data_IF_895641971297
#
_entry.id   IF_895641971297
#
_cell.length_a   1.000
_cell.length_b   1.000
_cell.length_c   1.000
_cell.angle_alpha   90.00
_cell.angle_beta   90.00
_cell.angle_gamma   90.00
#
_symmetry.space_group_name_H-M   'P 1'
#
loop_
_entity.id
_entity.type
_entity.pdbx_description
1 polymer ?
#
# COMPACT_ATOMS: atom_id res chain seq x y z
N UNK A 1 38.62 8.34 6.73
CA UNK A 1 39.18 6.75 7.71
C UNK A 1 37.76 6.82 8.89
N UNK A 2 37.95 5.93 9.18
CA UNK A 2 36.57 5.36 10.02
C UNK A 2 36.66 6.74 11.25
N UNK A 3 35.88 6.84 11.77
CA UNK A 3 35.14 7.23 13.05
C UNK A 3 35.22 6.84 14.34
N UNK A 4 35.70 6.84 15.08
CA UNK A 4 36.16 6.17 16.52
C UNK A 4 35.05 6.62 17.21
N UNK A 5 34.17 5.38 17.29
CA UNK A 5 33.34 5.66 18.26
C UNK A 5 33.43 5.66 19.74
N UNK A 6 35.55 5.44 20.34
CA UNK A 6 35.42 5.68 21.57
C UNK A 6 34.24 7.24 22.23
N UNK A 7 33.63 7.08 23.38
CA UNK A 7 33.22 7.74 24.37
C UNK A 7 32.05 8.70 23.61
N UNK A 8 31.30 8.27 23.03
CA UNK A 8 30.08 8.35 23.37
C UNK A 8 28.92 8.11 24.39
N UNK A 9 27.83 9.22 24.35
CA UNK A 9 27.29 8.68 25.82
C UNK A 9 25.98 7.27 25.66
N UNK A 10 26.13 6.65 26.64
CA UNK A 10 25.09 5.42 26.32
C UNK A 10 24.43 5.60 27.54
N UNK A 11 22.95 4.77 27.46
CA UNK A 11 22.14 4.80 28.58
C UNK A 11 22.10 4.09 29.93
N UNK A 12 22.03 4.19 30.50
CA UNK A 12 22.34 3.33 31.78
C UNK A 12 21.53 1.63 31.76
N UNK A 13 20.48 1.45 30.64
CA UNK A 13 20.43 0.51 30.33
C UNK A 13 20.97 -0.40 28.59
N UNK A 14 21.55 0.49 28.24
CA UNK A 14 22.28 0.19 27.23
C UNK A 14 23.08 -1.62 27.26
N UNK A 15 22.69 -2.10 25.61
CA UNK A 15 23.16 -3.67 25.65
C UNK A 15 25.00 -3.64 25.88
N UNK A 16 25.48 -2.53 25.36
CA UNK A 16 26.73 -2.90 25.31
C UNK A 16 27.25 -1.56 25.87
N UNK A 17 27.68 -1.19 27.01
CA UNK A 17 28.45 0.32 27.58
C UNK A 17 30.34 0.56 27.30
N UNK A 18 30.90 -0.31 26.89
CA UNK A 18 32.06 -0.61 26.41
C UNK A 18 32.20 -0.37 24.67
N UNK A 19 33.05 0.26 24.29
CA UNK A 19 33.38 0.10 23.07
C UNK A 19 35.12 -0.49 22.74
N UNK A 20 35.58 -1.33 21.66
CA UNK A 20 37.02 -0.66 21.53
C UNK A 20 37.13 0.13 19.96
N UNK A 21 36.22 0.94 20.22
CA UNK A 21 36.52 2.00 19.38
C UNK A 21 35.87 1.93 17.88
N UNK A 22 35.69 0.50 16.88
CA UNK A 22 34.84 -0.14 15.97
C UNK A 22 33.81 -0.59 15.43
N UNK A 23 32.75 -0.37 17.02
CA UNK A 23 31.28 -0.98 17.22
C UNK A 23 30.55 -0.21 16.78
N UNK A 24 29.39 -0.37 16.26
CA UNK A 24 28.43 0.20 15.54
C UNK A 24 27.96 0.99 16.90
N UNK A 25 27.32 2.41 16.94
CA UNK A 25 26.71 2.79 17.70
C UNK A 25 24.98 3.15 17.22
N UNK A 26 24.60 3.04 17.88
CA UNK A 26 22.98 3.01 17.96
C UNK A 26 22.29 4.08 18.70
N UNK A 27 21.50 4.96 18.31
CA UNK A 27 21.10 6.14 19.22
C UNK A 27 19.43 5.92 18.82
N UNK A 28 18.90 6.64 19.95
CA UNK A 28 17.30 7.12 19.71
C UNK A 28 17.44 8.48 20.20
N UNK A 29 17.10 9.41 19.92
CA UNK A 29 16.74 10.93 20.35
C UNK A 29 15.13 11.04 20.24
N UNK A 30 14.78 11.96 21.09
CA UNK A 30 13.32 12.94 20.39
C UNK A 30 13.17 13.37 19.96
N UNK A 31 12.00 13.86 18.95
CA UNK A 31 11.32 14.06 18.02
C UNK A 31 11.45 15.45 17.76
N UNK A 32 12.53 16.19 19.22
CA UNK A 32 12.39 17.48 19.02
C UNK A 32 14.38 17.38 19.19
N UNK A 33 14.99 16.07 19.01
CA UNK A 33 16.32 15.84 18.81
C UNK A 33 17.23 16.63 19.77
N UNK A 34 16.06 17.01 21.33
CA UNK A 34 16.77 17.39 22.38
C UNK A 34 17.58 16.53 23.63
N UNK A 35 16.66 15.24 23.30
CA UNK A 35 17.79 14.77 24.41
C UNK A 35 17.51 13.00 23.67
N UNK A 36 18.51 12.50 24.64
CA UNK A 36 18.84 10.92 24.11
C UNK A 36 17.94 10.07 25.21
N UNK A 37 16.93 9.55 24.11
CA UNK A 37 16.36 8.06 24.49
C UNK A 37 17.07 7.21 25.10
N UNK A 38 17.65 6.72 24.30
CA UNK A 38 18.66 5.54 24.25
C UNK A 38 20.05 5.71 23.61
N UNK A 39 20.80 4.72 24.14
CA UNK A 39 21.93 4.68 23.04
C UNK A 39 22.86 3.27 23.76
N UNK A 40 23.43 2.59 22.46
CA UNK A 40 24.21 1.76 22.73
C UNK A 40 25.48 1.61 21.61
N UNK A 41 26.78 0.50 22.39
CA UNK A 41 27.05 -0.31 21.21
C UNK A 41 26.86 -1.31 20.99
N UNK A 42 27.13 -1.63 19.57
CA UNK A 42 27.10 -3.11 19.70
C UNK A 42 28.28 -3.38 18.38
N UNK A 43 29.06 -4.61 18.56
CA UNK A 43 30.12 -5.20 17.97
C UNK A 43 30.56 -5.93 19.15
N UNK A 44 31.86 -6.50 18.29
CA UNK A 44 32.96 -7.50 19.26
C UNK A 44 33.80 -7.30 19.94
N UNK A 45 35.12 -7.59 20.13
CA UNK A 45 35.80 -7.14 21.41
C UNK A 45 37.28 -6.98 20.61
N UNK A 46 37.47 -7.14 19.32
CA UNK A 46 38.57 -7.31 18.65
C UNK A 46 38.52 -7.07 17.10
N UNK A 47 37.10 -7.11 16.60
CA UNK A 47 36.85 -6.89 15.00
C UNK A 47 36.41 -5.56 15.17
N UNK A 48 36.51 -5.32 13.39
CA UNK A 48 36.10 -4.00 13.21
C UNK A 48 35.02 -4.01 12.33
N UNK A 49 33.66 -3.47 13.13
CA UNK A 49 32.62 -3.50 12.27
C UNK A 49 32.20 -2.31 11.54
N UNK A 50 31.56 -2.94 10.11
CA UNK A 50 31.57 -1.51 9.42
C UNK A 50 30.12 -2.49 8.39
N UNK A 51 29.40 -0.96 8.04
CA UNK A 51 28.26 -0.96 6.93
C UNK A 51 29.19 -0.89 5.41
N UNK A 52 29.21 -1.81 4.76
CA UNK A 52 29.51 -1.60 3.39
C UNK A 52 28.00 -1.26 2.32
N UNK A 53 27.88 -0.14 2.25
CA UNK A 53 26.48 0.32 1.43
C UNK A 53 24.80 -0.01 1.84
N UNK A 54 25.31 -0.56 3.45
CA UNK A 54 24.00 -1.32 3.93
C UNK A 54 22.68 -0.39 3.59
N UNK A 55 21.95 -1.77 4.02
CA UNK A 55 20.36 -1.38 3.97
C UNK A 55 19.31 -1.41 5.13
N UNK A 56 19.42 -0.62 6.04
CA UNK A 56 18.46 -0.48 7.18
C UNK A 56 17.33 -0.82 6.96
N UNK A 57 16.63 -1.93 8.15
CA UNK A 57 15.31 -1.49 7.49
C UNK A 57 14.73 -1.65 9.11
N UNK A 58 13.39 -0.55 9.05
CA UNK A 58 12.69 -0.31 10.29
C UNK A 58 11.48 -1.74 10.07
N UNK A 59 10.83 -1.78 11.05
CA UNK A 59 9.17 -2.01 10.71
C UNK A 59 8.46 -1.48 11.74
N UNK A 60 6.82 -1.68 11.69
CA UNK A 60 5.88 -0.78 12.41
C UNK A 60 6.56 -0.55 14.39
N UNK A 61 7.15 -1.64 14.54
CA UNK A 61 7.38 -1.99 15.97
C UNK A 61 8.35 -1.40 16.33
N UNK A 62 9.51 0.00 15.36
CA UNK A 62 10.57 0.44 15.52
C UNK A 62 11.47 -0.94 16.10
N UNK A 63 11.71 -2.08 15.38
CA UNK A 63 13.03 -2.68 15.45
C UNK A 63 13.72 -2.50 13.89
N UNK A 64 15.11 -2.76 14.25
CA UNK A 64 15.91 -2.37 13.08
C UNK A 64 16.19 -3.84 12.79
N UNK A 65 16.67 -4.15 11.49
CA UNK A 65 17.00 -5.54 10.59
C UNK A 65 18.52 -4.64 9.76
N UNK A 66 19.41 -5.06 9.93
CA UNK A 66 20.93 -4.61 9.68
C UNK A 66 21.49 -5.87 9.16
N UNK A 67 22.05 -5.80 7.96
CA UNK A 67 22.98 -6.30 7.15
C UNK A 67 24.54 -5.78 7.33
N UNK A 68 25.80 -6.17 7.59
CA UNK A 68 27.07 -5.44 8.01
C UNK A 68 27.98 -6.81 7.61
N UNK A 69 29.48 -6.22 7.43
CA UNK A 69 30.57 -6.65 7.76
C UNK A 69 30.67 -6.81 9.22
N UNK A 70 30.80 -8.25 9.39
CA UNK A 70 31.14 -8.38 10.80
C UNK A 70 32.37 -9.35 11.31
N UNK A 71 32.91 -9.53 12.30
CA UNK A 71 34.09 -10.46 12.78
C UNK A 71 35.40 -9.95 11.51
N UNK A 72 35.49 -8.85 11.46
CA UNK A 72 36.47 -8.10 10.43
C UNK A 72 38.34 -8.94 11.40
N UNK A 73 38.82 -9.34 10.13
CA UNK A 73 40.26 -9.84 10.98
C UNK A 73 39.97 -11.50 10.51
N UNK A 74 39.07 -12.35 10.74
CA UNK A 74 38.81 -13.43 10.94
C UNK A 74 38.71 -13.79 12.42
N UNK A 75 37.56 -12.66 13.22
CA UNK A 75 37.02 -13.24 14.52
C UNK A 75 35.64 -13.67 14.56
N UNK A 76 35.79 -13.88 15.29
CA UNK A 76 34.13 -14.55 16.19
C UNK A 76 33.50 -13.86 17.19
N UNK A 77 33.48 -13.10 17.68
CA UNK A 77 33.45 -12.33 18.39
C UNK A 77 32.08 -11.18 18.38
N UNK A 78 31.27 -11.17 16.91
CA UNK A 78 30.34 -10.20 16.62
C UNK A 78 29.07 -10.22 17.47
N UNK A 79 28.62 -9.66 18.39
CA UNK A 79 27.48 -10.84 19.45
C UNK A 79 26.53 -11.57 18.58
N UNK A 80 26.16 -12.45 19.16
CA UNK A 80 25.15 -13.95 18.06
C UNK A 80 24.35 -13.75 19.39
N UNK A 81 23.14 -13.17 19.22
CA UNK A 81 21.66 -13.61 20.17
C UNK A 81 20.48 -14.30 19.61
N UNK A 82 20.06 -14.87 19.97
CA UNK A 82 19.88 -15.95 20.89
C UNK A 82 21.03 -17.21 20.74
N UNK A 83 21.67 -17.69 21.32
CA UNK A 83 22.75 -18.51 21.20
C UNK A 83 21.90 -19.96 22.30
N UNK A 84 21.90 -21.06 21.49
CA UNK A 84 22.14 -21.41 20.26
C UNK A 84 20.19 -20.60 19.83
N UNK A 85 20.40 -20.77 18.26
CA UNK A 85 19.71 -20.16 17.58
C UNK A 85 19.37 -19.35 16.55
N UNK A 86 20.86 -18.63 16.36
CA UNK A 86 21.55 -17.67 15.26
C UNK A 86 22.47 -19.47 14.15
N UNK A 87 21.83 -18.84 12.81
CA UNK A 87 22.16 -19.95 11.88
C UNK A 87 23.95 -20.41 11.72
N UNK A 88 24.71 -19.23 12.02
CA UNK A 88 26.27 -18.94 12.30
C UNK A 88 26.77 -18.88 12.89
N UNK A 89 27.35 -19.29 13.92
CA UNK A 89 28.22 -18.48 15.12
C UNK A 89 29.60 -18.36 15.03
N UNK A 90 30.24 -18.71 13.86
CA UNK A 90 31.81 -18.72 13.61
C UNK A 90 31.81 -18.12 12.31
N UNK A 91 32.37 -17.02 12.28
CA UNK A 91 33.59 -16.54 10.99
C UNK A 91 34.14 -17.45 10.56
N UNK A 92 33.54 -17.99 9.69
CA UNK A 92 35.27 -19.01 8.82
C UNK A 92 35.64 -18.45 7.51
N UNK A 93 35.64 -17.05 7.09
CA UNK A 93 36.27 -16.43 6.83
C UNK A 93 37.53 -15.70 7.32
N UNK A 94 38.75 -15.69 6.32
CA UNK A 94 39.97 -14.69 6.86
C UNK A 94 39.50 -13.66 7.45
N UNK A 95 38.68 -13.12 6.67
CA UNK A 95 38.54 -11.55 6.96
C UNK A 95 37.17 -11.09 7.66
N UNK A 96 36.07 -10.48 7.21
CA UNK A 96 35.29 -10.08 7.40
C UNK A 96 33.83 -11.39 6.72
N UNK A 97 32.74 -11.17 7.54
CA UNK A 97 31.73 -12.33 6.89
C UNK A 97 30.35 -11.26 6.85
N UNK A 98 28.93 -11.87 6.08
CA UNK A 98 28.44 -10.91 6.63
C UNK A 98 27.61 -11.19 7.87
N UNK A 99 27.15 -10.55 8.63
CA UNK A 99 26.28 -10.55 9.92
C UNK A 99 24.95 -9.98 9.25
N UNK A 100 23.87 -10.38 10.20
CA UNK A 100 22.74 -9.95 9.90
C UNK A 100 22.43 -9.78 11.15
N UNK A 101 21.97 -8.85 12.22
CA UNK A 101 20.86 -8.48 13.35
C UNK A 101 20.05 -7.95 13.11
N UNK A 102 19.52 -8.30 14.49
CA UNK A 102 17.93 -7.63 14.63
C UNK A 102 17.62 -6.98 15.72
N UNK A 103 17.71 -5.57 16.34
CA UNK A 103 17.67 -4.93 17.11
C UNK A 103 16.36 -4.56 17.77
N UNK A 104 15.91 -4.79 19.08
CA UNK A 104 14.33 -4.59 19.39
C UNK A 104 15.08 -3.72 20.51
N UNK A 105 14.65 -2.05 20.79
CA UNK A 105 14.74 -1.03 21.41
C UNK A 105 13.32 -1.33 22.95
N UNK A 106 12.74 -2.14 22.32
CA UNK A 106 11.44 -2.63 23.30
C UNK A 106 10.43 -0.93 24.03
N UNK A 107 10.74 -0.27 23.34
CA UNK A 107 9.92 1.23 23.58
C UNK A 107 8.86 1.13 22.83
N UNK A 108 7.97 1.56 24.02
CA UNK A 108 6.21 1.58 23.97
C UNK A 108 6.05 2.33 22.35
N UNK A 109 4.95 1.11 21.89
CA UNK A 109 4.59 1.26 20.96
C UNK A 109 2.92 1.35 20.89
N UNK A 110 2.54 2.13 19.30
CA UNK A 110 0.95 1.90 19.70
C UNK A 110 0.98 1.11 17.84
N UNK A 111 0.44 -0.13 18.01
CA UNK A 111 0.01 -0.78 16.53
C UNK A 111 -1.42 -0.76 16.52
N UNK A 112 -2.27 -0.18 15.39
CA UNK A 112 -3.65 -0.27 15.62
C UNK A 112 -3.28 -1.68 13.92
N UNK A 113 -4.41 -2.32 14.30
CA UNK A 113 -5.30 -3.42 13.76
C UNK A 113 -6.17 -3.76 14.05
N UNK A 114 -6.74 -4.88 12.89
CA UNK A 114 -8.33 -4.81 13.35
C UNK A 114 -8.73 -6.17 12.26
N UNK A 115 -9.40 -7.18 12.79
CA UNK A 115 -10.11 -7.81 12.06
C UNK A 115 -11.77 -7.46 11.77
N UNK A 116 -12.18 -7.62 10.50
CA UNK A 116 -13.30 -7.53 9.89
C UNK A 116 -13.77 -8.71 8.62
N UNK A 117 -14.79 -9.11 8.60
CA UNK A 117 -15.05 -9.97 7.46
C UNK A 117 -14.60 -8.97 6.10
N UNK A 118 -13.85 -9.43 5.17
CA UNK A 118 -13.90 -8.37 3.86
C UNK A 118 -15.41 -8.81 2.99
N UNK A 119 -15.89 -9.32 3.04
CA UNK A 119 -16.92 -8.99 2.86
C UNK A 119 -18.41 -9.77 3.60
N UNK A 120 -19.02 -8.67 4.00
CA UNK A 120 -20.66 -7.91 4.85
C UNK A 120 -21.51 -8.60 3.83
N UNK A 121 -22.54 -9.00 4.97
CA UNK A 121 -24.10 -8.69 4.28
C UNK A 121 -24.90 -7.80 5.04
N UNK A 122 -26.00 -7.44 5.02
CA UNK A 122 -26.46 -6.04 5.08
C UNK A 122 -27.04 -6.18 6.95
N UNK A 123 -26.78 -7.54 7.25
CA UNK A 123 -26.63 -7.69 9.05
C UNK A 123 -25.45 -7.04 9.76
N UNK A 124 -25.38 -5.98 10.57
CA UNK A 124 -24.48 -5.45 11.57
C UNK A 124 -23.12 -6.40 11.16
N UNK A 125 -21.73 -5.58 10.44
CA UNK A 125 -20.89 -6.26 10.85
C UNK A 125 -19.92 -5.75 12.50
N UNK A 126 -19.47 -6.88 13.10
CA UNK A 126 -18.47 -6.84 14.14
C UNK A 126 -17.16 -6.49 13.45
N UNK A 127 -16.37 -5.49 14.21
CA UNK A 127 -15.12 -5.15 13.97
C UNK A 127 -14.41 -5.60 15.13
N UNK A 128 -13.35 -6.40 14.83
CA UNK A 128 -12.89 -6.96 16.07
C UNK A 128 -11.45 -6.44 16.25
N UNK A 129 -11.11 -5.00 16.96
CA UNK A 129 -9.56 -4.46 17.70
C UNK A 129 -8.88 -5.51 17.74
N UNK A 130 -7.76 -5.66 17.16
CA UNK A 130 -6.17 -6.11 17.65
C UNK A 130 -5.02 -5.64 17.65
N UNK A 131 -5.43 -4.03 18.17
CA UNK A 131 -4.21 -2.76 18.06
C UNK A 131 -3.38 -3.45 19.58
N UNK A 132 -2.31 -3.13 19.51
CA UNK A 132 -1.46 -3.62 20.71
C UNK A 132 -0.68 -2.48 21.00
N UNK A 133 -0.64 -2.14 22.54
CA UNK A 133 0.54 -1.27 23.29
C UNK A 133 0.09 -1.45 24.33
N UNK A 134 1.83 -0.66 25.08
CA UNK A 134 2.12 -1.16 26.43
C UNK A 134 1.80 -0.25 26.87
N UNK A 135 0.96 0.97 26.70
CA UNK A 135 0.47 2.03 27.26
C UNK A 135 -1.37 2.40 26.83
N UNK A 136 -1.81 3.29 28.04
CA UNK A 136 -3.21 3.10 27.32
C UNK A 136 -3.81 4.09 26.15
N UNK A 137 -4.72 2.93 25.88
CA UNK A 137 -4.91 3.36 24.07
C UNK A 137 -6.62 3.93 24.14
N UNK A 138 -6.74 4.81 23.29
CA UNK A 138 -7.72 5.24 23.01
C UNK A 138 -8.41 5.81 21.43
N UNK A 139 -9.30 4.65 21.05
CA UNK A 139 -9.13 4.16 19.38
C UNK A 139 -10.45 5.40 18.99
N UNK A 140 -10.67 5.40 17.53
CA UNK A 140 -11.22 6.19 16.81
C UNK A 140 -11.77 5.57 15.51
N UNK A 141 -12.76 4.90 14.94
CA UNK A 141 -13.53 4.21 14.10
C UNK A 141 -13.71 4.95 12.81
N UNK A 142 -13.66 5.40 11.98
CA UNK A 142 -14.61 5.92 10.13
C UNK A 142 -14.73 4.54 9.56
N UNK A 143 -15.71 4.27 9.95
CA UNK A 143 -16.91 3.56 8.50
C UNK A 143 -16.37 3.97 7.33
N UNK A 144 -16.48 4.63 6.94
CA UNK A 144 -16.27 4.93 5.63
C UNK A 144 -17.43 5.60 4.82
N UNK A 145 -18.63 5.74 5.50
CA UNK A 145 -20.22 6.08 5.69
C UNK A 145 -20.23 7.10 5.91
N UNK A 146 -19.56 7.95 6.27
CA UNK A 146 -19.76 9.10 7.17
C UNK A 146 -19.72 8.49 8.66
N UNK A 147 -20.05 7.60 9.08
CA UNK A 147 -19.99 7.17 10.75
C UNK A 147 -19.26 6.86 11.15
N UNK A 148 -19.10 7.12 12.40
CA UNK A 148 -17.83 6.88 13.47
C UNK A 148 -18.10 6.49 14.61
N UNK A 149 -17.10 5.79 15.42
CA UNK A 149 -17.37 5.16 16.57
C UNK A 149 -16.08 5.62 17.85
N UNK A 150 -16.46 5.28 18.87
CA UNK A 150 -15.07 5.16 19.88
C UNK A 150 -14.89 4.21 20.93
N UNK A 151 -16.10 3.10 20.05
CA UNK A 151 -15.87 1.35 21.21
C UNK A 151 -14.73 1.04 20.50
N UNK A 152 -13.99 0.29 21.43
CA UNK A 152 -13.03 -0.92 21.16
C UNK A 152 -13.53 -1.60 20.25
N UNK A 153 -14.58 -2.32 20.64
CA UNK A 153 -14.37 -3.21 19.37
C UNK A 153 -16.27 -3.12 19.07
N UNK A 154 -16.43 -2.24 18.27
CA UNK A 154 -18.24 -1.48 17.72
C UNK A 154 -18.30 -2.71 16.88
N UNK A 155 -19.58 -2.18 16.88
CA UNK A 155 -20.46 -2.85 15.45
C UNK A 155 -20.43 -1.98 14.58
N UNK A 156 -21.41 -2.08 13.73
CA UNK A 156 -21.99 -1.47 12.61
C UNK A 156 -22.85 -1.56 11.53
N UNK A 157 -23.65 -0.87 10.87
CA UNK A 157 -24.71 -1.51 9.86
C UNK A 157 -24.73 -0.35 8.74
N UNK A 158 -24.40 -1.17 7.69
CA UNK A 158 -24.31 -0.36 6.44
C UNK A 158 -25.41 -0.36 6.06
N UNK A 159 -26.08 1.00 5.75
CA UNK A 159 -27.14 1.02 4.54
C UNK A 159 -27.24 0.70 3.09
N UNK A 160 -25.95 0.71 2.42
CA UNK A 160 -25.90 0.92 0.73
C UNK A 160 -24.78 -0.42 0.87
N UNK A 161 -25.43 -1.19 -0.24
CA UNK A 161 -23.82 -1.98 -0.39
C UNK A 161 -22.91 -1.15 -1.61
N UNK A 162 -21.50 -1.62 -1.27
CA UNK A 162 -20.58 -1.02 -2.10
C UNK A 162 -19.27 -1.43 -0.88
N UNK A 163 -18.25 -0.65 -1.50
CA UNK A 163 -16.67 -0.42 -1.05
C UNK A 163 -16.65 -0.02 0.06
N UNK A 164 -16.37 0.34 1.17
CA UNK A 164 -16.27 1.27 2.06
C UNK A 164 -14.70 0.98 2.89
N UNK A 165 -13.83 2.20 2.90
CA UNK A 165 -12.68 1.91 3.30
C UNK A 165 -12.54 2.08 5.02
N UNK A 166 -12.98 1.06 5.83
CA UNK A 166 -12.93 1.42 7.31
C UNK A 166 -11.10 1.39 7.85
N UNK A 167 -11.63 2.66 8.88
CA UNK A 167 -10.46 3.22 9.42
C UNK A 167 -10.04 3.27 11.12
N UNK A 168 -9.19 2.85 10.99
CA UNK A 168 -9.05 2.65 12.52
C UNK A 168 -7.73 3.18 13.26
N UNK A 169 -7.71 4.54 14.21
CA UNK A 169 -6.88 5.21 15.03
C UNK A 169 -6.78 4.98 15.82
N UNK A 170 -5.70 4.50 16.43
CA UNK A 170 -5.15 3.89 18.01
C UNK A 170 -4.39 5.13 18.19
N UNK A 171 -4.90 5.91 19.31
CA UNK A 171 -3.91 7.15 19.91
C UNK A 171 -3.43 6.50 21.38
N UNK A 172 -2.25 6.52 21.56
CA UNK A 172 -1.75 6.38 22.99
C UNK A 172 -0.82 7.38 23.33
N UNK A 173 -0.53 8.13 23.69
CA UNK A 173 0.25 9.58 24.48
C UNK A 173 1.39 9.19 25.06
N UNK A 174 1.30 7.93 25.83
CA UNK A 174 2.69 7.91 26.56
C UNK A 174 3.06 6.41 25.26
N UNK A 175 3.09 6.43 24.24
CA UNK A 175 3.71 5.83 23.09
C UNK A 175 4.78 6.50 22.54
N UNK A 176 5.82 6.21 22.41
CA UNK A 176 6.71 6.80 21.34
C UNK A 176 6.20 7.23 20.14
N UNK A 177 5.47 6.53 19.24
CA UNK A 177 4.45 6.69 18.23
C UNK A 177 3.38 7.76 18.64
N UNK A 178 3.02 7.66 19.67
CA UNK A 178 1.30 8.70 19.79
C UNK A 178 0.10 8.14 19.16
N UNK A 179 0.07 7.84 17.59
CA UNK A 179 -0.59 6.87 17.11
C UNK A 179 -0.22 6.29 15.94
N UNK A 180 -1.15 5.03 15.24
CA UNK A 180 -0.91 4.40 14.68
C UNK A 180 -2.24 4.24 13.75
N UNK A 181 -2.25 4.19 12.75
CA UNK A 181 -3.44 4.23 11.48
C UNK A 181 -3.51 3.14 10.63
N UNK A 182 -4.49 2.39 10.45
CA UNK A 182 -4.91 1.14 9.73
C UNK A 182 -6.09 1.14 8.95
N UNK A 183 -5.96 1.30 7.48
CA UNK A 183 -6.78 1.20 6.45
C UNK A 183 -7.13 -0.15 5.91
N UNK A 184 -8.17 -0.79 6.13
CA UNK A 184 -9.06 -1.84 5.61
C UNK A 184 -10.21 -1.52 4.61
N UNK A 185 -10.42 -2.12 3.13
CA UNK A 185 -11.21 -2.28 2.38
C UNK A 185 -12.23 -3.58 3.14
N UNK A 186 -13.57 -3.07 2.91
CA UNK A 186 -14.33 -4.11 3.19
C UNK A 186 -15.25 -3.97 1.73
N UNK A 187 -16.55 -5.05 1.39
CA UNK A 187 -17.15 -4.64 -0.01
C UNK A 187 -19.04 -5.37 1.44
N UNK A 188 -20.17 -4.55 0.96
CA UNK A 188 -21.19 -4.84 1.75
C UNK A 188 -21.77 -5.19 0.42
N UNK A 189 -22.33 -6.60 0.56
CA UNK A 189 -23.21 -7.40 -0.16
C UNK A 189 -24.84 -6.99 0.52
N UNK A 190 -25.67 -6.17 -0.26
CA UNK A 190 -27.12 -6.53 0.10
C UNK A 190 -28.11 -7.05 -1.24
N UNK A 191 -28.49 -8.21 -0.98
CA UNK A 191 -29.40 -9.01 -1.51
C UNK A 191 -30.64 -8.02 -2.38
N UNK A 192 -30.06 -7.25 -3.27
CA UNK A 192 -30.68 -6.00 -4.12
C UNK A 192 -29.82 -6.03 -5.47
N UNK A 193 -30.36 -5.11 -6.08
CA UNK A 193 -29.67 -4.53 -7.68
C UNK A 193 -29.24 -3.32 -7.64
N UNK A 194 -28.68 -2.79 -7.22
CA UNK A 194 -27.67 -1.55 -7.24
C UNK A 194 -27.27 -1.77 -8.92
N UNK A 195 -26.71 -0.34 -8.94
CA UNK A 195 -26.44 0.50 -10.24
C UNK A 195 -25.19 0.64 -10.28
N UNK A 196 -23.80 0.39 -10.67
CA UNK A 196 -22.56 1.15 -10.97
C UNK A 196 -22.78 2.29 -11.52
N UNK A 197 -22.16 3.31 -11.47
CA UNK A 197 -21.87 4.69 -12.39
C UNK A 197 -21.36 4.05 -14.04
N UNK A 198 -22.09 4.67 -15.04
CA UNK A 198 -21.83 4.19 -16.42
C UNK A 198 -20.41 4.09 -16.76
N UNK A 199 -19.58 3.79 -17.47
CA UNK A 199 -18.71 3.64 -18.18
C UNK A 199 -18.34 3.83 -19.28
N UNK A 200 -18.27 4.76 -20.29
CA UNK A 200 -17.58 5.16 -21.56
C UNK A 200 -16.97 4.58 -22.01
N UNK A 201 -16.96 4.08 -23.31
CA UNK A 201 -15.64 3.67 -23.83
C UNK A 201 -15.87 3.95 -25.74
N UNK A 202 -14.76 4.18 -26.39
CA UNK A 202 -14.61 3.58 -27.74
C UNK A 202 -14.91 2.79 -28.15
N UNK A 203 -15.51 2.15 -29.76
CA UNK A 203 -16.06 1.15 -30.27
C UNK A 203 -14.88 0.40 -30.18
N UNK A 204 -13.53 0.24 -30.75
CA UNK A 204 -12.76 -0.79 -30.67
C UNK A 204 -11.43 -0.48 -29.30
N UNK A 205 -12.03 -0.07 -28.69
CA UNK A 205 -11.18 -0.01 -27.30
C UNK A 205 -11.56 -1.26 -26.18
N UNK A 206 -10.32 -1.37 -25.19
CA UNK A 206 -11.20 -2.87 -23.92
C UNK A 206 -10.59 -1.76 -23.07
N UNK A 207 -12.05 -2.02 -22.58
CA UNK A 207 -12.30 -0.93 -20.85
C UNK A 207 -12.46 -1.93 -20.27
N UNK A 208 -11.62 -1.53 -18.79
CA UNK A 208 -11.23 -2.41 -17.74
C UNK A 208 -13.09 -2.14 -16.41
N UNK A 209 -14.17 -2.94 -16.26
CA UNK A 209 -15.30 -2.84 -15.74
C UNK A 209 -14.95 -3.65 -14.24
N UNK A 210 -16.34 -3.08 -13.28
CA UNK A 210 -16.65 -3.90 -12.22
C UNK A 210 -16.07 -3.10 -11.12
N UNK A 211 -15.49 -3.97 -10.44
CA UNK A 211 -15.21 -3.71 -8.90
C UNK A 211 -13.70 -3.98 -8.34
N UNK A 212 -13.01 -3.16 -7.80
CA UNK A 212 -11.78 -3.80 -7.41
C UNK A 212 -11.61 -5.38 -6.74
N UNK A 213 -10.77 -5.71 -7.06
CA UNK A 213 -10.86 -7.75 -6.68
C UNK A 213 -10.57 -7.56 -4.78
N UNK A 214 -10.93 -8.04 -4.32
CA UNK A 214 -11.40 -8.87 -2.92
C UNK A 214 -10.64 -9.57 -2.80
N UNK A 215 -9.34 -9.30 -1.57
CA UNK A 215 -8.54 -10.67 -1.47
C UNK A 215 -9.31 -11.57 -0.49
N UNK A 216 -10.58 -12.48 -1.19
CA UNK A 216 -11.16 -12.95 -0.08
C UNK A 216 -11.64 -14.17 -1.21
N UNK A 217 -11.03 -15.63 -0.94
CA UNK A 217 -11.36 -16.72 -1.47
C UNK A 217 -12.84 -16.77 -1.91
N UNK A 218 -13.64 -16.87 -0.65
CA UNK A 218 -15.12 -17.08 -0.64
C UNK A 218 -15.96 -16.50 -1.71
N UNK A 219 -15.34 -15.13 -2.01
CA UNK A 219 -16.14 -14.37 -2.99
C UNK A 219 -16.10 -14.97 -4.38
N UNK A 220 -17.28 -15.23 -4.90
CA UNK A 220 -17.18 -16.00 -6.51
C UNK A 220 -18.77 -14.47 -7.20
N UNK A 221 -17.54 -14.55 -8.21
CA UNK A 221 -18.37 -13.64 -9.38
C UNK A 221 -18.36 -13.99 -10.45
N UNK A 222 -19.52 -13.43 -10.70
CA UNK A 222 -20.52 -14.04 -11.92
C UNK A 222 -20.96 -12.77 -12.68
N UNK A 223 -20.69 -12.33 -14.03
CA UNK A 223 -21.09 -11.77 -14.97
C UNK A 223 -21.90 -12.55 -15.88
N UNK A 224 -23.12 -11.76 -16.25
CA UNK A 224 -24.17 -12.07 -17.19
C UNK A 224 -24.64 -10.63 -18.60
N UNK A 225 -24.50 -10.89 -19.26
CA UNK A 225 -24.66 -12.11 -20.03
C UNK A 225 -22.59 -12.16 -20.15
N UNK A 226 -21.90 -13.06 -20.38
CA UNK A 226 -20.54 -12.94 -20.54
C UNK A 226 -19.86 -12.34 -21.73
N UNK A 227 -20.54 -12.08 -22.64
CA UNK A 227 -20.03 -11.75 -23.79
C UNK A 227 -19.35 -10.75 -24.26
N UNK A 228 -18.28 -10.75 -25.11
CA UNK A 228 -17.49 -9.90 -24.99
C UNK A 228 -16.54 -9.17 -23.78
N UNK A 229 -16.56 -10.19 -22.21
CA UNK A 229 -15.86 -9.83 -21.61
C UNK A 229 -15.09 -10.89 -21.43
N UNK A 230 -13.32 -10.64 -21.06
CA UNK A 230 -12.07 -11.24 -21.11
C UNK A 230 -12.06 -12.49 -20.05
N UNK A 231 -13.17 -12.27 -18.85
CA UNK A 231 -13.56 -13.62 -18.16
C UNK A 231 -14.82 -13.40 -17.21
N UNK A 232 -15.96 -13.98 -17.14
CA UNK A 232 -16.82 -14.24 -16.42
C UNK A 232 -16.97 -13.80 -14.71
N UNK A 233 -15.98 -14.58 -14.32
CA UNK A 233 -15.68 -14.83 -13.30
C UNK A 233 -14.58 -14.08 -12.06
N UNK A 234 -14.24 -12.92 -12.78
CA UNK A 234 -13.48 -12.39 -11.88
C UNK A 234 -13.93 -10.80 -11.74
N UNK A 235 -13.51 -9.76 -10.87
CA UNK A 235 -14.53 -8.94 -10.17
C UNK A 235 -14.05 -7.85 -11.14
N UNK A 236 -13.27 -7.70 -12.02
CA UNK A 236 -12.78 -6.54 -13.05
C UNK A 236 -12.38 -7.20 -14.26
N UNK A 237 -13.30 -7.60 -14.87
CA UNK A 237 -12.65 -8.07 -16.66
C UNK A 237 -12.64 -6.81 -17.63
N UNK A 238 -11.80 -7.22 -18.64
CA UNK A 238 -12.05 -6.47 -19.33
C UNK A 238 -13.25 -6.20 -20.66
N UNK A 239 -13.60 -5.38 -20.71
CA UNK A 239 -15.30 -5.38 -21.60
C UNK A 239 -14.19 -4.76 -23.28
N UNK A 240 -14.92 -5.91 -24.25
CA UNK A 240 -14.70 -5.40 -25.42
C UNK A 240 -15.82 -5.44 -26.25
N UNK A 241 -17.11 -4.86 -25.87
CA UNK A 241 -18.54 -4.73 -26.13
C UNK A 241 -18.42 -3.61 -27.92
N UNK A 242 -18.80 -3.77 -28.72
CA UNK A 242 -19.00 -2.56 -30.36
C UNK A 242 -19.74 -1.88 -29.85
N UNK A 243 -20.88 -2.56 -28.77
CA UNK A 243 -22.44 -1.43 -28.54
C UNK A 243 -22.22 -1.40 -27.13
N UNK A 244 -23.27 -0.24 -26.96
CA UNK A 244 -23.64 0.18 -25.65
C UNK A 244 -24.33 -0.83 -25.10
N UNK A 245 -23.95 -1.75 -23.74
CA UNK A 245 -24.75 -2.64 -23.39
C UNK A 245 -24.72 -2.30 -21.78
N UNK A 246 -25.84 -3.24 -21.22
CA UNK A 246 -25.62 -3.26 -19.72
C UNK A 246 -25.83 -4.82 -19.35
N UNK A 247 -24.45 -4.98 -18.16
CA UNK A 247 -23.94 -6.44 -18.13
C UNK A 247 -24.28 -6.22 -16.78
N UNK A 248 -24.63 -7.13 -15.66
CA UNK A 248 -25.32 -7.82 -14.65
C UNK A 248 -23.71 -8.22 -13.96
N UNK A 249 -23.13 -7.93 -12.91
CA UNK A 249 -22.60 -9.01 -12.23
C UNK A 249 -23.66 -8.61 -10.76
N UNK A 250 -23.18 -10.75 -10.48
CA UNK A 250 -23.36 -11.02 -9.04
C UNK A 250 -22.44 -11.56 -8.70
N UNK A 251 -22.26 -11.20 -7.14
CA UNK A 251 -21.39 -11.19 -5.88
C UNK A 251 -21.56 -11.98 -4.88
N UNK A 252 -21.05 -13.29 -4.75
CA UNK A 252 -21.54 -13.85 -3.66
C UNK A 252 -20.72 -14.26 -2.55
N UNK A 253 -21.04 -14.39 -1.67
CA UNK A 253 -19.79 -14.87 0.10
C UNK A 253 -20.23 -16.37 0.63
N UNK A 254 -21.41 -17.09 -0.40
CA UNK A 254 -22.09 -18.65 -0.05
C UNK A 254 -22.79 -18.36 1.23
N UNK A 255 -23.24 -16.79 1.31
CA UNK A 255 -24.42 -16.76 2.68
C UNK A 255 -25.57 -15.92 2.17
N UNK A 256 -24.68 -14.85 1.57
CA UNK A 256 -25.59 -13.38 0.78
C UNK A 256 -25.29 -13.46 -0.80
N UNK A 257 -25.99 -12.74 -1.60
CA UNK A 257 -25.62 -12.54 -2.93
C UNK A 257 -26.14 -11.29 -3.23
N UNK A 258 -25.19 -10.65 -3.98
CA UNK A 258 -25.64 -9.27 -4.15
C UNK A 258 -25.14 -8.82 -5.98
N UNK A 259 -26.57 -8.12 -6.56
CA UNK A 259 -26.54 -7.88 -7.88
C UNK A 259 -26.44 -6.24 -8.61
N UNK A 260 -25.57 -6.37 -9.16
CA UNK A 260 -24.98 -4.99 -9.82
C UNK A 260 -25.00 -5.06 -11.09
N UNK A 261 -25.70 -3.57 -11.94
CA UNK A 261 -25.98 -3.23 -12.82
C UNK A 261 -24.46 -2.41 -13.60
N UNK A 262 -24.38 -2.73 -14.30
CA UNK A 262 -22.83 -2.18 -14.87
C UNK A 262 -22.98 -1.28 -16.62
N UNK A 263 -23.92 -0.51 -16.93
CA UNK A 263 -24.07 0.26 -17.93
C UNK A 263 -22.58 0.55 -18.72
N UNK A 264 -22.12 -0.18 -20.26
CA UNK A 264 -21.12 0.37 -20.66
C UNK A 264 -21.68 1.17 -21.58
N UNK A 265 -21.15 2.26 -22.17
CA UNK A 265 -21.57 3.84 -23.06
C UNK A 265 -20.41 3.33 -23.95
N UNK A 266 -21.07 2.82 -25.46
CA UNK A 266 -19.93 2.88 -26.33
C UNK A 266 -20.57 3.92 -27.24
N UNK A 267 -19.11 4.60 -27.52
CA UNK A 267 -19.08 6.21 -28.29
C UNK A 267 -18.26 5.55 -29.49
N UNK A 268 -18.59 5.87 -31.11
CA UNK A 268 -17.98 5.84 -32.09
C UNK A 268 -17.52 7.25 -32.72
N UNK A 269 -16.79 7.57 -32.33
CA UNK A 269 -15.77 8.06 -32.91
C UNK A 269 -15.49 8.45 -34.05
N UNK A 270 -15.78 9.38 -35.12
CA UNK A 270 -15.38 9.51 -36.69
C UNK A 270 -14.75 10.79 -36.64
N UNK A 271 -13.41 10.67 -37.24
CA UNK A 271 -12.93 12.17 -37.50
C UNK A 271 -12.16 11.62 -38.85
N UNK A 272 -13.06 12.21 -40.10
CA UNK A 272 -11.75 12.41 -41.16
C UNK A 272 -11.67 13.86 -41.39
N UNK A 273 -10.38 13.85 -41.83
CA UNK A 273 -9.80 15.28 -42.18
C UNK A 273 -9.51 15.78 -43.46
N UNK A 274 -10.33 14.50 -44.12
CA UNK A 274 -10.21 14.56 -45.97
C UNK A 274 -8.84 14.03 -46.25
N UNK A 275 -8.96 13.99 -48.23
CA UNK A 275 -7.85 14.02 -48.52
C UNK A 275 -6.59 14.30 -48.68
N UNK A 276 -5.56 13.86 -48.33
CA UNK A 276 -3.96 14.09 -48.21
C UNK A 276 -4.29 15.27 -49.10
N UNK A 277 -3.52 16.45 -49.11
CA UNK A 277 -3.40 17.26 -50.45
C UNK A 277 -2.41 18.35 -50.39
N UNK A 278 -2.09 18.76 -51.09
CA UNK A 278 -0.11 19.56 -51.09
C UNK A 278 -0.61 20.60 -52.12
N UNK A 279 -0.26 21.61 -52.12
CA UNK A 279 -0.56 22.83 -52.55
C UNK A 279 0.67 24.52 -52.50
N UNK A 280 0.56 24.48 -53.29
CA UNK A 280 1.93 25.43 -53.34
C UNK A 280 1.47 26.81 -53.86
N UNK A 281 2.03 28.18 -52.70
CA UNK A 281 1.02 29.63 -52.94
C UNK A 281 -0.35 29.67 -53.30
N UNK A 282 -0.65 28.92 -52.77
CA UNK A 282 -2.80 29.30 -53.07
C UNK A 282 -3.10 28.85 -51.12
N UNK A 283 -4.12 29.87 -50.72
CA UNK A 283 -4.95 29.31 -49.46
C UNK A 283 -5.65 28.18 -49.93
N UNK A 284 -6.16 27.29 -48.75
CA UNK A 284 -6.85 26.59 -48.37
C UNK A 284 -7.19 26.43 -47.40
N UNK A 285 -9.04 25.54 -47.74
CA UNK A 285 -10.12 25.66 -46.58
C UNK A 285 -9.59 23.94 -46.35
N UNK A 286 -8.85 23.91 -44.84
CA UNK A 286 -8.89 22.27 -44.27
C UNK A 286 -10.21 22.02 -43.48
N UNK A 287 -10.83 20.93 -44.28
CA UNK A 287 -12.33 20.43 -43.65
C UNK A 287 -12.21 19.30 -42.81
N UNK A 288 -12.55 18.99 -41.63
CA UNK A 288 -12.86 17.49 -41.08
C UNK A 288 -14.37 17.76 -40.35
N UNK A 289 -14.98 16.42 -41.13
CA UNK A 289 -16.32 16.06 -40.61
C UNK A 289 -15.78 15.07 -39.51
N UNK A 290 -16.75 15.33 -37.86
CA UNK A 290 -16.75 14.46 -37.09
C UNK A 290 -18.04 14.00 -36.54
N UNK A 291 -17.89 13.09 -35.46
CA UNK A 291 -18.86 12.71 -35.05
C UNK A 291 -18.69 12.62 -33.35
N UNK A 292 -19.34 12.95 -32.29
CA UNK A 292 -18.65 12.47 -30.98
C UNK A 292 -17.80 13.20 -30.52
N UNK A 293 -17.44 14.38 -31.28
CA UNK A 293 -16.25 15.20 -30.14
C UNK A 293 -17.03 16.64 -29.58
N UNK A 294 -16.23 17.20 -28.68
CA UNK A 294 -17.12 18.46 -28.16
C UNK A 294 -16.06 19.19 -28.70
N UNK A 295 -14.91 19.03 -29.02
CA UNK A 295 -14.30 19.98 -30.41
C UNK A 295 -13.31 19.47 -31.17
N UNK A 296 -12.54 20.21 -31.76
CA UNK A 296 -12.05 19.67 -32.83
C UNK A 296 -10.66 21.06 -32.79
N UNK A 297 -8.97 20.15 -32.35
CA UNK A 297 -8.60 20.93 -32.93
C UNK A 297 -7.07 20.82 -33.64
N UNK A 298 -6.91 21.60 -34.82
CA UNK A 298 -5.76 21.56 -35.63
C UNK A 298 -4.29 22.02 -35.16
N UNK A 299 -3.60 21.01 -35.59
CA UNK A 299 -2.23 21.37 -35.35
C UNK A 299 -1.30 21.46 -36.40
N UNK A 300 -0.11 21.78 -36.56
CA UNK A 300 1.05 21.78 -37.14
C UNK A 300 1.75 20.74 -37.26
N UNK A 301 2.27 19.62 -35.97
CA UNK A 301 2.80 19.07 -36.04
C UNK A 301 1.95 18.10 -34.91
N UNK A 302 3.33 16.80 -35.16
CA UNK A 302 2.35 15.53 -34.28
C UNK A 302 2.65 15.46 -32.86
N UNK A 303 3.18 16.21 -32.39
CA UNK A 303 2.99 16.44 -31.14
C UNK A 303 2.11 17.48 -30.58
N UNK A 304 1.54 18.17 -30.87
CA UNK A 304 0.08 18.86 -31.06
C UNK A 304 0.74 20.31 -29.77
N UNK A 305 2.08 20.56 -30.04
CA UNK A 305 2.23 21.54 -29.51
C UNK A 305 1.81 22.82 -29.44
N UNK A 306 1.13 23.17 -30.92
CA UNK A 306 0.63 24.28 -31.41
C UNK A 306 -0.66 23.97 -31.43
N UNK A 307 -1.64 24.99 -31.79
CA UNK A 307 -2.87 24.66 -32.17
C UNK A 307 -3.06 26.25 -33.07
N UNK A 308 -3.69 25.77 -34.59
CA UNK A 308 -4.09 26.50 -35.30
C UNK A 308 -5.00 26.74 -34.84
N UNK A 309 -5.46 28.44 -34.94
CA UNK A 309 -6.88 28.55 -34.55
C UNK A 309 -8.12 28.57 -35.52
N UNK A 310 -9.13 28.42 -35.79
CA UNK A 310 -10.03 28.27 -36.90
C UNK A 310 -10.56 29.82 -36.94
#
# INVERSE_FOLDING_TARGET
GPLSTLNLPVSANAYQSNTDGNDFYFMVVDDALSSLVYATYFGGSQSNEHVDGGTSRFDKKGIIYQSVCAGCGGNSDFPIEPNPGAVSVTNNSINCNNGVFKFNFDFPMVIADFNAPWVGCDTGLSFQNLSSSNTPVVYQWDFGDGTSSVQEHPNHNYTQAGNYTVTLIANSPGACNVSDTIRKQIYILRNGKDTLTPLVKCKEDQLQIGLLPVNDPTIIYSWFPSTNLSSANVSNPFCSSPTTFTYQLLISNGTCTDSLLQEIVVTDFLLDAGADTSYCNIPIILEASYNGASAIHWSSNVNFTDTLSL
#
